data_IF_871314165549
#
_entry.id   IF_871314165549
#
_cell.length_a   1.000
_cell.length_b   1.000
_cell.length_c   1.000
_cell.angle_alpha   90.00
_cell.angle_beta   90.00
_cell.angle_gamma   90.00
#
_symmetry.space_group_name_H-M   'P 1'
#
loop_
_entity.id
_entity.type
_entity.pdbx_description
1 polymer ?
#
# COMPACT_ATOMS: atom_id res chain seq x y z
N UNK A 1 3.82 8.52 -26.95
CA UNK A 1 3.30 9.40 -26.06
C UNK A 1 1.53 9.73 -26.32
N UNK A 2 0.41 8.96 -26.45
CA UNK A 2 -0.74 10.30 -26.86
C UNK A 2 -1.22 10.86 -25.95
N UNK A 3 -2.09 11.80 -26.59
CA UNK A 3 -2.30 12.89 -25.58
C UNK A 3 -3.30 12.53 -24.84
N UNK A 4 -3.61 11.12 -24.91
CA UNK A 4 -4.74 10.70 -23.41
C UNK A 4 -3.32 10.38 -22.81
N UNK A 5 -2.78 10.04 -23.07
CA UNK A 5 -1.31 9.40 -21.85
C UNK A 5 -1.19 10.79 -20.94
N UNK A 6 -0.87 11.79 -21.67
CA UNK A 6 -0.56 13.35 -21.14
C UNK A 6 -1.55 14.08 -20.45
N UNK A 7 -2.86 13.68 -20.34
CA UNK A 7 -3.96 13.81 -19.74
C UNK A 7 -3.92 12.96 -18.40
N UNK A 8 -4.06 11.60 -18.76
CA UNK A 8 -3.73 10.72 -17.74
C UNK A 8 -3.06 11.14 -16.37
N UNK A 9 -1.44 11.39 -16.83
CA UNK A 9 -0.55 11.85 -16.06
C UNK A 9 -0.74 13.46 -15.46
N UNK A 10 -1.36 14.57 -16.18
CA UNK A 10 -1.71 15.21 -15.72
C UNK A 10 -2.71 15.21 -14.35
N UNK A 11 -3.34 14.46 -14.69
CA UNK A 11 -4.68 14.15 -13.57
C UNK A 11 -4.42 13.17 -12.41
N UNK A 12 -3.10 12.70 -12.19
CA UNK A 12 -2.35 11.81 -11.72
C UNK A 12 -3.42 10.29 -11.40
N UNK A 13 -3.76 10.34 -12.48
CA UNK A 13 -4.24 9.04 -12.82
C UNK A 13 -3.51 7.51 -12.84
N UNK A 14 -2.08 8.05 -13.42
CA UNK A 14 -0.80 7.32 -14.09
C UNK A 14 -0.66 6.18 -13.45
N UNK A 15 0.10 5.18 -13.79
CA UNK A 15 0.63 4.15 -13.36
C UNK A 15 0.94 3.79 -12.31
N UNK A 16 -0.20 3.55 -10.77
CA UNK A 16 0.24 3.01 -9.72
C UNK A 16 1.16 1.78 -9.73
N UNK A 17 2.53 1.77 -9.82
CA UNK A 17 3.47 0.57 -9.88
C UNK A 17 3.61 -0.19 -8.57
N UNK A 18 2.92 1.21 -7.58
CA UNK A 18 2.68 0.53 -6.03
C UNK A 18 1.48 0.18 -5.83
N UNK A 19 0.71 -0.40 -6.59
CA UNK A 19 -0.67 -0.74 -6.83
C UNK A 19 -1.25 -2.26 -7.20
N UNK A 20 0.32 -2.85 -7.61
CA UNK A 20 -0.11 -4.40 -7.69
C UNK A 20 -1.14 -4.92 -6.26
N UNK A 21 -2.35 -5.72 -6.70
CA UNK A 21 -2.68 -6.45 -5.83
C UNK A 21 -2.13 -7.26 -5.02
N UNK A 22 -2.31 -7.55 -3.71
CA UNK A 22 -1.51 -8.19 -3.16
C UNK A 22 -1.78 -10.05 -3.55
N UNK A 23 -0.76 -10.77 -3.77
CA UNK A 23 -0.90 -12.38 -3.60
C UNK A 23 -2.01 -12.96 -3.02
N UNK A 24 -2.13 -14.01 -2.82
CA UNK A 24 -3.45 -15.06 -2.33
C UNK A 24 -2.42 -15.37 -0.84
N UNK A 25 -1.25 -15.75 -1.62
CA UNK A 25 -0.41 -16.09 -0.50
C UNK A 25 -0.18 -15.14 0.78
N UNK A 26 -0.12 -13.92 0.28
CA UNK A 26 0.74 -12.64 0.59
C UNK A 26 -0.63 -12.76 1.81
N UNK A 27 -1.78 -12.25 1.23
CA UNK A 27 -3.08 -12.25 2.13
C UNK A 27 -3.12 -13.32 3.92
N UNK A 28 -2.86 -14.32 3.35
CA UNK A 28 -2.58 -15.47 4.22
C UNK A 28 -1.66 -15.46 5.44
N UNK A 29 -1.05 -15.21 4.79
CA UNK A 29 0.89 -15.20 5.75
C UNK A 29 0.69 -14.01 6.69
N UNK A 30 -0.18 -12.87 5.81
CA UNK A 30 -0.19 -11.58 6.87
C UNK A 30 -1.65 -11.79 7.79
N UNK A 31 -2.15 -13.29 7.83
CA UNK A 31 -3.44 -13.17 8.37
C UNK A 31 -4.26 -12.07 8.45
N UNK A 32 -4.59 -12.09 7.38
CA UNK A 32 -5.82 -10.79 6.90
C UNK A 32 -7.10 -11.36 7.18
N UNK A 33 -7.88 -10.89 7.94
CA UNK A 33 -10.05 -11.33 7.92
C UNK A 33 -10.20 -11.34 6.67
N UNK A 34 -10.92 -12.41 6.58
CA UNK A 34 -11.89 -12.21 4.74
C UNK A 34 -12.40 -11.07 4.04
N UNK A 35 -12.98 -10.22 4.94
CA UNK A 35 -13.44 -8.94 5.08
C UNK A 35 -12.17 -8.29 4.53
N UNK A 36 -10.96 -8.31 4.60
CA UNK A 36 -10.08 -7.24 4.19
C UNK A 36 -9.52 -7.66 2.75
N UNK A 37 -9.43 -9.45 1.98
CA UNK A 37 -8.37 -9.68 1.61
C UNK A 37 -8.94 -9.22 0.06
N UNK A 38 -9.13 -8.16 -0.50
CA UNK A 38 -9.74 -7.35 -1.87
C UNK A 38 -8.68 -6.97 -2.54
N UNK A 39 -8.54 -6.10 -3.45
CA UNK A 39 -7.58 -5.36 -4.63
C UNK A 39 -6.77 -4.56 -3.76
N UNK A 40 -7.21 -4.29 -2.33
CA UNK A 40 -6.44 -2.81 -1.63
C UNK A 40 -5.89 -3.43 -0.75
N UNK A 41 -5.91 -5.12 -0.49
CA UNK A 41 -4.75 -5.61 0.43
C UNK A 41 -3.32 -5.27 0.37
N UNK A 42 -2.76 -5.04 -0.63
CA UNK A 42 -1.55 -4.32 -0.82
C UNK A 42 -1.13 -3.47 0.01
N UNK A 43 -1.82 -2.45 0.48
CA UNK A 43 -2.02 -0.96 0.96
C UNK A 43 -2.16 -1.50 3.03
N UNK A 44 -2.94 -2.21 3.30
CA UNK A 44 -3.05 -3.12 4.35
C UNK A 44 -2.38 -3.58 5.23
N UNK A 45 -1.53 -4.56 4.43
CA UNK A 45 -0.28 -5.75 4.68
C UNK A 45 1.31 -4.75 5.10
N UNK A 46 1.48 -3.71 5.05
CA UNK A 46 2.72 -2.73 5.24
C UNK A 46 2.09 -2.16 6.02
N UNK A 47 0.83 -1.79 6.43
CA UNK A 47 0.12 -0.65 7.47
C UNK A 47 0.47 -1.53 8.72
N UNK A 48 -0.11 -2.92 8.55
CA UNK A 48 -0.53 -3.85 9.81
C UNK A 48 0.88 -3.63 10.37
N UNK A 49 2.00 -4.27 9.72
CA UNK A 49 3.06 -4.43 10.33
C UNK A 49 3.54 -3.30 10.97
N UNK A 50 3.25 -1.97 10.39
CA UNK A 50 3.84 -0.40 11.15
C UNK A 50 3.33 -0.61 12.43
N UNK A 51 1.79 -0.39 12.45
CA UNK A 51 0.96 -0.25 13.48
C UNK A 51 1.39 -1.15 14.45
N UNK A 52 1.73 -3.02 14.24
CA UNK A 52 2.19 -3.46 15.45
C UNK A 52 3.49 -3.54 15.55
N UNK A 53 4.67 -3.03 15.55
CA UNK A 53 5.66 -2.69 15.86
C UNK A 53 5.63 -1.77 16.65
N UNK A 54 4.94 -0.58 15.76
CA UNK A 54 4.96 0.86 16.49
C UNK A 54 3.64 0.91 17.77
N UNK A 55 3.25 -0.03 18.15
CA UNK A 55 2.15 0.00 19.15
C UNK A 55 0.83 1.18 18.52
N UNK A 56 0.51 1.02 17.42
CA UNK A 56 -0.26 1.78 16.98
C UNK A 56 -0.57 3.02 17.05
N UNK A 57 0.88 3.75 17.26
CA UNK A 57 0.93 5.11 17.14
C UNK A 57 0.36 5.86 15.72
N UNK A 58 -0.42 6.82 16.19
CA UNK A 58 -1.25 7.84 15.16
C UNK A 58 -0.02 8.63 14.54
N UNK A 59 1.11 9.10 14.94
CA UNK A 59 1.90 9.82 14.06
C UNK A 59 3.23 8.79 13.15
N UNK A 60 3.13 7.49 13.28
CA UNK A 60 4.28 6.52 12.72
C UNK A 60 4.11 6.23 11.60
N UNK A 61 2.58 5.63 11.95
CA UNK A 61 2.37 5.18 10.17
C UNK A 61 1.40 5.54 9.05
N UNK A 62 1.73 6.46 8.18
CA UNK A 62 0.97 7.20 7.27
C UNK A 62 0.96 6.22 5.82
N UNK A 63 -0.38 6.30 5.66
CA UNK A 63 -0.47 5.79 3.92
C UNK A 63 -0.42 6.52 2.95
N UNK A 64 0.40 7.90 3.06
CA UNK A 64 -0.01 8.87 2.25
C UNK A 64 1.90 9.35 1.72
N UNK A 65 2.78 8.55 2.15
CA UNK A 65 4.31 8.60 1.71
C UNK A 65 5.09 7.79 1.59
N UNK A 66 6.32 7.79 1.49
CA UNK A 66 6.98 6.73 1.59
C UNK A 66 7.43 6.72 3.13
N UNK A 67 7.20 5.93 4.18
CA UNK A 67 7.37 5.77 4.78
C UNK A 67 8.79 5.99 5.78
N UNK A 68 8.73 6.93 6.78
CA UNK A 68 10.11 7.48 7.40
C UNK A 68 10.62 6.41 8.35
N UNK A 69 10.95 5.28 7.99
CA UNK A 69 10.89 4.22 8.93
C UNK A 69 11.32 2.94 8.15
N UNK A 70 11.20 2.65 6.81
CA UNK A 70 11.92 1.78 6.25
C UNK A 70 13.38 2.13 5.69
N UNK A 71 14.28 2.22 6.27
CA UNK A 71 15.52 2.26 6.00
C UNK A 71 15.81 1.27 7.27
N UNK A 72 15.03 -0.15 7.53
CA UNK A 72 15.99 -1.04 8.00
C UNK A 72 16.82 -1.99 6.85
N UNK A 73 18.08 -1.64 6.83
CA UNK A 73 18.55 -2.09 5.07
C UNK A 73 17.98 -1.65 3.45
#
# INVERSE_FOLDING_TARGET
MTVLDSVKEAVGLGDHAATAPASREAMRDARLPLQYRDSCAHLLIPLNKCRHENSFLPWRCEVSGPTPGFELD
#
